data_IF_494397407171
#
_entry.id   IF_494397407171
#
_cell.length_a   1.000
_cell.length_b   1.000
_cell.length_c   1.000
_cell.angle_alpha   90.00
_cell.angle_beta   90.00
_cell.angle_gamma   90.00
#
_symmetry.space_group_name_H-M   'P 1'
#
loop_
_entity.id
_entity.type
_entity.pdbx_description
1 polymer ?
#
# COMPACT_ATOMS: atom_id res chain seq x y z
N UNK A 1 -7.48 -2.17 18.59
CA UNK A 1 -7.20 -1.42 17.19
C UNK A 1 -5.96 -1.01 17.38
N UNK A 2 -4.56 -1.67 16.63
CA UNK A 2 -3.59 -1.19 16.48
C UNK A 2 -3.69 0.23 14.68
N UNK A 3 -3.67 1.42 15.84
CA UNK A 3 -3.45 2.30 14.74
C UNK A 3 -2.20 2.24 13.80
N UNK A 4 -2.18 2.45 12.42
CA UNK A 4 -1.64 2.95 11.65
C UNK A 4 -1.73 3.92 10.41
N UNK A 5 -0.83 4.68 10.07
CA UNK A 5 -0.83 5.52 9.94
C UNK A 5 -0.25 5.65 7.83
N UNK A 6 -0.97 4.80 6.82
CA UNK A 6 -0.98 5.06 5.71
C UNK A 6 -1.64 5.49 4.42
N UNK A 7 -1.50 5.92 3.40
CA UNK A 7 -1.99 5.95 2.13
C UNK A 7 -2.30 5.32 1.19
N UNK A 8 -3.49 4.37 1.12
CA UNK A 8 -3.21 2.65 0.55
C UNK A 8 -3.96 3.62 -0.86
N UNK A 9 -3.20 3.50 -2.35
CA UNK A 9 -4.12 2.96 -3.57
C UNK A 9 -4.66 1.77 -4.07
N UNK A 10 -5.29 1.46 -4.81
CA UNK A 10 -5.98 0.72 -5.64
C UNK A 10 -6.26 0.81 -6.72
N UNK A 11 -6.55 -0.07 -7.64
CA UNK A 11 -7.32 0.15 -8.69
C UNK A 11 -8.81 0.48 -8.51
N UNK A 12 -8.58 1.62 -9.95
CA UNK A 12 -9.73 2.62 -9.97
C UNK A 12 -10.31 1.87 -10.85
N UNK A 13 -11.97 1.67 -9.67
CA UNK A 13 -12.91 0.86 -10.40
C UNK A 13 -13.26 1.55 -12.29
N UNK A 14 -13.47 2.82 -12.12
CA UNK A 14 -13.86 3.30 -13.45
C UNK A 14 -13.25 3.23 -14.45
N UNK A 15 -11.58 2.73 -14.41
CA UNK A 15 -10.82 1.76 -15.85
C UNK A 15 -10.61 0.45 -15.80
N UNK A 16 -11.68 -0.11 -15.09
CA UNK A 16 -11.83 -1.35 -15.66
C UNK A 16 -12.91 -1.60 -16.85
N UNK A 17 -12.24 -2.33 -18.00
CA UNK A 17 -13.24 -2.63 -18.97
C UNK A 17 -13.69 -4.23 -18.78
N UNK A 18 -14.37 -4.41 -19.76
CA UNK A 18 -15.11 -6.20 -19.75
C UNK A 18 -13.47 -6.68 -19.75
N UNK A 19 -12.48 -6.08 -20.02
CA UNK A 19 -11.41 -7.29 -20.45
C UNK A 19 -10.89 -7.85 -18.98
N UNK A 20 -11.45 -7.14 -18.23
CA UNK A 20 -11.14 -6.86 -16.48
C UNK A 20 -12.28 -7.68 -16.26
N UNK A 21 -12.99 -8.70 -16.10
CA UNK A 21 -13.88 -9.79 -15.22
C UNK A 21 -14.60 -9.15 -14.12
N UNK A 22 -15.17 -9.37 -13.38
CA UNK A 22 -15.39 -8.75 -12.04
C UNK A 22 -14.46 -9.33 -11.00
N UNK A 23 -13.99 -10.22 -10.59
CA UNK A 23 -12.78 -10.65 -9.91
C UNK A 23 -11.73 -10.38 -10.56
N UNK A 24 -11.10 -9.82 -11.45
CA UNK A 24 -9.82 -9.61 -12.23
C UNK A 24 -8.44 -8.39 -11.14
N UNK A 25 -8.09 -9.19 -10.34
CA UNK A 25 -7.11 -8.87 -9.54
C UNK A 25 -6.21 -9.33 -10.49
N UNK A 26 -5.16 -8.83 -10.56
CA UNK A 26 -3.90 -10.00 -10.67
C UNK A 26 -3.57 -10.92 -9.96
N UNK A 27 -3.58 -11.94 -9.61
CA UNK A 27 -2.82 -13.07 -9.51
C UNK A 27 -2.33 -12.91 -7.94
N UNK A 28 -2.94 -13.34 -6.56
CA UNK A 28 -2.11 -13.06 -5.70
C UNK A 28 -0.97 -13.42 -5.69
N UNK A 29 0.01 -13.04 -5.04
CA UNK A 29 1.28 -12.77 -5.32
C UNK A 29 1.84 -13.66 -3.91
N UNK A 30 2.97 -14.44 -3.34
CA UNK A 30 3.92 -14.47 -2.35
C UNK A 30 4.13 -12.89 -1.79
N UNK A 31 4.45 -13.43 -0.64
CA UNK A 31 4.71 -12.13 0.24
C UNK A 31 6.37 -12.09 0.79
N UNK A 32 7.27 -11.27 0.12
CA UNK A 32 8.25 -11.04 0.72
C UNK A 32 8.20 -10.23 1.94
N UNK A 33 7.88 -11.00 3.06
CA UNK A 33 8.16 -10.74 4.31
C UNK A 33 9.42 -9.57 4.58
N UNK A 34 9.23 -9.22 5.99
CA UNK A 34 10.41 -8.09 6.62
C UNK A 34 11.35 -9.10 6.98
N UNK A 35 11.17 -10.20 7.43
CA UNK A 35 11.42 -11.17 7.97
C UNK A 35 12.94 -11.68 7.08
N UNK A 36 12.65 -11.62 5.89
CA UNK A 36 13.40 -12.05 4.53
C UNK A 36 13.85 -11.61 4.14
N UNK A 37 13.35 -10.14 4.03
CA UNK A 37 13.86 -9.02 3.34
C UNK A 37 14.81 -8.03 3.84
N UNK A 38 14.78 -7.92 5.48
CA UNK A 38 14.99 -6.69 6.09
C UNK A 38 14.72 -5.64 6.09
N UNK A 39 14.00 -5.27 4.99
CA UNK A 39 13.09 -4.18 4.92
C UNK A 39 11.68 -3.50 5.23
N UNK A 40 12.04 -2.75 6.38
CA UNK A 40 11.11 -2.15 7.36
C UNK A 40 10.32 -1.27 6.44
N UNK A 41 9.15 -0.97 7.52
CA UNK A 41 7.68 -0.21 7.64
C UNK A 41 8.14 1.23 8.05
N UNK A 42 9.09 2.02 7.57
CA UNK A 42 10.08 3.26 7.95
C UNK A 42 9.13 4.51 7.19
N UNK A 43 8.91 5.29 7.61
CA UNK A 43 8.79 6.80 7.05
C UNK A 43 8.97 6.78 5.43
N UNK A 44 7.50 6.97 4.95
CA UNK A 44 7.50 7.01 3.19
C UNK A 44 8.22 5.43 2.39
N UNK A 45 7.81 4.38 3.34
CA UNK A 45 8.38 2.92 2.89
C UNK A 45 6.78 2.75 2.04
N UNK A 46 7.00 1.93 0.70
CA UNK A 46 5.87 1.39 0.47
C UNK A 46 5.79 -0.03 0.47
N UNK A 47 4.39 -0.43 0.19
CA UNK A 47 4.33 -1.66 1.02
C UNK A 47 3.38 -2.01 -0.11
N UNK A 48 2.73 -3.40 0.06
CA UNK A 48 1.83 -4.44 -0.84
C UNK A 48 1.15 -4.36 0.39
N UNK A 49 -0.33 -4.04 -0.29
CA UNK A 49 -1.96 -4.20 0.49
C UNK A 49 -2.18 -5.21 0.58
N UNK A 50 -2.63 -6.58 1.73
CA UNK A 50 -3.31 -7.28 1.58
C UNK A 50 -4.57 -7.57 2.42
N UNK A 51 -5.64 -8.74 2.27
CA UNK A 51 -6.44 -8.78 3.10
C UNK A 51 -6.24 -10.35 4.46
N UNK A 52 -5.43 -10.90 3.14
CA UNK A 52 -5.06 -12.67 4.39
C UNK A 52 -3.11 -12.40 4.00
N UNK A 53 -2.87 -13.30 4.24
CA UNK A 53 -1.42 -13.78 4.48
C UNK A 53 -1.25 -14.71 2.51
N UNK A 54 -0.39 -13.61 1.78
CA UNK A 54 0.09 -13.93 0.37
C UNK A 54 -1.19 -14.00 -0.83
N UNK A 55 -2.20 -12.94 -0.52
CA UNK A 55 -3.63 -12.32 -1.02
C UNK A 55 -2.71 -11.13 -1.74
N UNK A 56 -1.70 -10.57 -1.85
CA UNK A 56 -1.60 -9.02 -2.37
C UNK A 56 -1.88 -9.22 -4.11
N UNK A 57 -2.40 -8.37 -4.43
CA UNK A 57 -2.67 -8.41 -5.83
C UNK A 57 -2.15 -7.21 -6.42
N UNK A 58 -3.08 -5.46 -6.44
CA UNK A 58 -2.46 -4.67 -7.22
C UNK A 58 -1.99 -3.11 -6.20
N UNK A 59 -3.02 -3.39 -4.34
CA UNK A 59 -2.96 -2.52 -3.63
C UNK A 59 -1.43 -2.63 -3.12
N UNK A 60 -1.53 -1.75 -2.99
CA UNK A 60 -0.46 -0.99 -2.63
C UNK A 60 -0.50 0.35 -0.98
N UNK A 61 0.32 0.67 -0.33
CA UNK A 61 0.33 1.82 0.53
C UNK A 61 1.67 2.44 0.85
N UNK A 62 1.60 4.09 1.02
CA UNK A 62 2.80 4.46 1.76
C UNK A 62 2.66 4.96 2.93
N UNK A 63 3.54 4.26 3.91
CA UNK A 63 3.55 4.57 5.34
C UNK A 63 4.15 6.16 5.70
N UNK A 64 2.97 6.76 6.97
CA UNK A 64 3.06 8.27 7.20
C UNK A 64 4.41 7.49 8.82
N UNK A 65 5.87 8.23 8.64
CA UNK A 65 6.23 8.09 10.18
C UNK A 65 6.48 5.98 9.63
N UNK A 66 7.23 6.08 11.28
CA UNK A 66 7.62 4.76 10.91
C UNK A 66 6.67 3.38 11.63
N UNK A 67 6.02 2.58 10.94
CA UNK A 67 5.14 1.82 11.46
C UNK A 67 5.42 0.35 11.28
N UNK A 68 6.18 0.19 12.74
CA UNK A 68 7.06 -1.51 12.85
C UNK A 68 5.62 -2.51 13.08
N UNK A 69 4.54 -2.09 13.56
CA UNK A 69 2.99 -2.80 13.51
C UNK A 69 2.85 -3.51 12.65
N UNK A 70 3.31 -2.81 11.05
CA UNK A 70 3.18 -3.74 9.54
C UNK A 70 4.82 -4.60 9.60
N UNK A 71 5.50 -4.49 10.06
CA UNK A 71 6.64 -5.71 9.79
C UNK A 71 5.82 -6.79 10.52
N UNK A 72 7.14 -8.08 10.24
CA UNK A 72 6.82 -9.36 10.31
C UNK A 72 6.73 -9.51 11.98
N UNK A 73 5.97 -10.15 12.74
CA UNK A 73 5.83 -10.34 13.74
C UNK A 73 5.03 -9.03 14.36
N UNK A 74 4.29 -8.29 14.04
CA UNK A 74 3.95 -6.94 14.35
C UNK A 74 2.28 -7.23 14.70
N UNK A 75 1.83 -6.57 15.35
CA UNK A 75 0.35 -6.06 15.62
C UNK A 75 -0.96 -6.12 14.51
N UNK A 76 -0.61 -5.34 13.58
CA UNK A 76 -1.70 -5.16 13.17
C UNK A 76 -2.57 -5.76 12.28
N UNK A 77 -2.44 -7.55 11.92
CA UNK A 77 -2.90 -8.48 11.61
C UNK A 77 -2.82 -9.61 12.43
N UNK A 78 -3.92 -10.24 13.01
CA UNK A 78 -3.74 -11.36 14.30
C UNK A 78 -2.95 -12.20 13.51
N UNK A 79 -2.80 -12.82 12.20
CA UNK A 79 -1.93 -14.09 11.39
C UNK A 79 -0.33 -13.51 11.67
N UNK A 80 0.09 -12.07 12.53
CA UNK A 80 1.57 -11.72 12.79
C UNK A 80 2.50 -11.93 11.43
N UNK A 81 1.85 -11.69 9.74
CA UNK A 81 2.82 -11.87 8.81
C UNK A 81 3.58 -11.06 8.39
N UNK A 82 2.96 -9.77 9.24
CA UNK A 82 2.89 -8.39 8.42
C UNK A 82 2.95 -8.13 7.12
N UNK A 83 3.79 -7.15 6.50
CA UNK A 83 3.37 -6.52 4.94
C UNK A 83 4.51 -6.88 4.44
N UNK A 84 4.51 -6.70 2.77
CA UNK A 84 5.98 -6.91 2.13
C UNK A 84 6.32 -5.31 1.60
N UNK A 85 7.05 -4.58 2.54
CA UNK A 85 7.66 -3.11 2.11
C UNK A 85 8.55 -3.65 0.88
N UNK A 86 8.58 -3.39 -0.20
CA UNK A 86 9.76 -3.21 -1.27
C UNK A 86 10.08 -2.13 -1.97
N UNK A 87 10.18 -0.96 -1.27
CA UNK A 87 10.75 0.20 -1.79
C UNK A 87 10.44 1.47 -0.75
N UNK A 88 11.04 2.48 -1.24
CA UNK A 88 10.58 3.73 -0.44
C UNK A 88 10.20 5.00 -1.57
N UNK A 89 9.84 6.46 -1.02
CA UNK A 89 9.61 7.79 -1.41
C UNK A 89 11.07 8.12 -1.16
N UNK A 90 11.69 8.49 -2.60
CA UNK A 90 13.25 9.14 -2.31
C UNK A 90 12.77 10.84 -2.94
N UNK A 91 11.42 11.07 -3.44
CA UNK A 91 11.04 12.81 -3.52
C UNK A 91 9.67 12.84 -3.22
N UNK A 92 9.07 13.57 -2.73
CA UNK A 92 7.78 14.26 -2.97
C UNK A 92 7.27 13.71 -1.38
N UNK A 93 7.73 13.59 -0.63
CA UNK A 93 6.95 13.03 0.89
C UNK A 93 5.81 14.24 1.21
N UNK A 94 6.57 15.57 1.34
CA UNK A 94 5.48 16.78 0.89
C UNK A 94 3.85 16.57 0.22
N UNK A 95 4.09 16.14 -0.74
CA UNK A 95 2.89 15.26 -1.68
C UNK A 95 2.13 14.35 -1.28
N UNK A 96 2.56 13.13 -0.80
CA UNK A 96 1.96 12.27 0.11
C UNK A 96 1.33 13.20 1.28
N UNK A 97 2.17 13.71 2.55
CA UNK A 97 1.53 14.20 3.45
C UNK A 97 0.33 14.91 3.10
N UNK A 98 0.53 16.15 1.73
CA UNK A 98 -1.00 16.36 1.57
C UNK A 98 -1.79 15.84 1.60
N UNK A 99 -1.39 14.44 0.77
CA UNK A 99 -3.14 13.97 0.55
C UNK A 99 -3.31 13.24 1.68
N UNK A 100 -2.69 13.08 2.87
CA UNK A 100 -2.87 12.51 4.26
C UNK A 100 -3.92 13.13 4.91
N UNK A 101 -3.58 14.45 4.29
CA UNK A 101 -4.63 15.65 5.18
C UNK A 101 -5.65 16.34 4.36
N UNK A 102 -5.89 15.39 3.18
CA UNK A 102 -7.00 16.05 1.88
C UNK A 102 -8.52 15.56 2.80
N UNK A 103 -9.67 15.93 2.77
CA UNK A 103 -11.02 15.85 2.75
C UNK A 103 -11.06 14.22 2.61
N UNK A 104 -11.68 13.52 3.70
CA UNK A 104 -12.35 11.98 3.76
C UNK A 104 -13.45 11.66 4.15
N UNK A 105 -14.53 10.62 3.23
CA UNK A 105 -15.68 10.20 4.56
C UNK A 105 -15.16 8.71 5.30
N UNK A 106 -14.64 8.47 6.50
CA UNK A 106 -14.38 7.46 6.99
C UNK A 106 -12.69 7.60 6.48
N UNK A 107 -12.25 6.47 6.00
CA UNK A 107 -10.89 5.90 5.40
C UNK A 107 -11.08 6.25 3.69
N UNK A 108 -11.93 7.44 3.06
CA UNK A 108 -11.74 7.12 1.39
C UNK A 108 -11.62 8.81 1.27
N UNK A 109 -10.67 9.45 1.03
CA UNK A 109 -10.49 10.30 0.01
C UNK A 109 -11.80 10.66 -0.59
N UNK A 110 -12.21 12.07 -0.57
CA UNK A 110 -13.61 12.22 -1.30
C UNK A 110 -12.84 13.95 -1.45
N UNK A 111 -12.93 14.34 -2.65
CA UNK A 111 -12.54 13.45 -3.86
C UNK A 111 -11.28 12.42 -3.87
N UNK A 112 -11.35 11.52 -4.73
CA UNK A 112 -10.58 10.81 -4.82
C UNK A 112 -9.27 11.38 -5.41
N UNK A 113 -7.96 11.22 -4.79
CA UNK A 113 -6.58 11.52 -5.66
C UNK A 113 -6.70 10.44 -6.83
N UNK A 114 -6.42 10.86 -8.24
CA UNK A 114 -6.20 9.98 -9.54
C UNK A 114 -4.55 9.69 -9.78
N UNK A 115 -3.70 8.51 -9.45
CA UNK A 115 -2.60 8.45 -10.18
C UNK A 115 -2.62 8.22 -11.96
N UNK A 116 -2.29 9.44 -12.69
CA UNK A 116 -2.80 9.62 -14.32
C UNK A 116 -1.75 8.91 -14.66
N UNK A 117 -0.44 8.98 -14.16
CA UNK A 117 0.82 7.93 -15.24
C UNK A 117 1.87 7.56 -14.40
N UNK A 118 2.41 6.57 -14.40
CA UNK A 118 3.23 5.77 -13.86
C UNK A 118 4.40 5.70 -15.24
N UNK A 119 6.17 5.84 -14.48
CA UNK A 119 7.02 5.87 -15.38
C UNK A 119 8.15 5.03 -15.29
N UNK A 120 8.46 4.40 -15.19
CA UNK A 120 9.34 3.57 -14.78
C UNK A 120 10.67 4.55 -15.48
N UNK A 121 11.73 4.95 -14.48
CA UNK A 121 12.90 5.85 -15.17
C UNK A 121 13.67 4.73 -15.31
N UNK A 122 14.41 4.48 -16.76
CA UNK A 122 15.37 3.67 -17.29
C UNK A 122 16.34 4.44 -16.60
N UNK A 123 17.38 3.95 -16.68
CA UNK A 123 18.77 3.86 -16.27
C UNK A 123 19.16 4.02 -17.46
#
# INVERSE_FOLDING_TARGET
DVKIEVIQGAVNPDFRDDSYPPNSGFDPIPLERTSSTGIRHVDGAISMARMGPDTATSGFFFCIGDQPELDFGGKRNPDGQGFAAFGRVTRGMDVIRKIQMSPRENQRLTPQVVITSVMKKTR
#
